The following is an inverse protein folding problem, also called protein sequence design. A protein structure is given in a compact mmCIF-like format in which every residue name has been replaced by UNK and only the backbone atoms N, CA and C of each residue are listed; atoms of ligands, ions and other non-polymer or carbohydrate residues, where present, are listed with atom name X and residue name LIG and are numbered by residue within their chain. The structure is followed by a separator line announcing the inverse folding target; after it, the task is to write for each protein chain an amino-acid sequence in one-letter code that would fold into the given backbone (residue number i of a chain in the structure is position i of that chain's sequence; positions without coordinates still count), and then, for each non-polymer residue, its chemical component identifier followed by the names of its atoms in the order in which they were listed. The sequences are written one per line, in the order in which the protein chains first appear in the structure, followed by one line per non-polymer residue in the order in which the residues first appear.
data_IF_844482056477
#
_entry.id   IF_844482056477
#
_cell.length_a   1.000
_cell.length_b   1.000
_cell.length_c   1.000
_cell.angle_alpha   90.00
_cell.angle_beta   90.00
_cell.angle_gamma   90.00
#
_symmetry.space_group_name_H-M   'P 1'
#
loop_
_entity.id
_entity.type
_entity.pdbx_description
1 polymer ?
#
# COMPACT_ATOMS: atom_id res chain seq x y z
N UNK A 1 4.34 23.66 -17.56
CA UNK A 1 4.90 23.58 -16.31
C UNK A 1 4.39 24.31 -15.25
N UNK A 2 3.99 23.82 -14.26
CA UNK A 2 3.49 23.82 -12.97
C UNK A 2 4.30 23.89 -12.14
N UNK A 3 4.61 25.62 -11.39
CA UNK A 3 5.51 25.93 -10.50
C UNK A 3 5.58 24.89 -9.22
N UNK A 4 6.75 24.99 -8.81
CA UNK A 4 6.61 24.39 -7.13
C UNK A 4 5.95 24.86 -5.61
N UNK A 5 4.71 24.42 -5.96
CA UNK A 5 3.28 24.51 -5.07
C UNK A 5 3.73 24.42 -3.90
N UNK A 6 4.83 23.10 -3.55
CA UNK A 6 5.06 22.20 -2.35
C UNK A 6 5.70 21.99 -1.00
N UNK A 7 6.76 23.21 -1.47
CA UNK A 7 7.38 23.48 -0.04
C UNK A 7 7.34 24.08 1.02
N UNK A 8 6.00 23.21 1.55
CA UNK A 8 5.44 23.92 2.94
C UNK A 8 4.48 23.25 3.82
N UNK A 9 4.41 21.56 3.36
CA UNK A 9 3.55 21.05 4.52
C UNK A 9 4.61 20.10 4.67
N UNK A 10 4.42 20.46 6.28
CA UNK A 10 5.06 19.60 7.32
C UNK A 10 4.71 18.66 7.65
N UNK A 11 4.87 17.48 6.60
CA UNK A 11 4.55 16.05 7.00
C UNK A 11 5.12 15.60 8.83
N UNK A 12 3.43 15.58 9.42
CA UNK A 12 3.90 14.81 11.03
C UNK A 12 4.66 13.86 11.15
N UNK A 13 5.58 13.43 11.18
CA UNK A 13 6.72 12.87 11.51
C UNK A 13 6.18 12.12 13.01
N UNK A 14 6.72 10.67 12.42
CA UNK A 14 6.44 9.84 13.95
C UNK A 14 8.13 10.39 14.86
N UNK A 15 7.70 10.49 15.78
CA UNK A 15 8.48 11.03 17.12
C UNK A 15 9.91 10.50 16.87
N UNK A 16 10.69 11.12 16.29
CA UNK A 16 12.45 10.52 16.42
C UNK A 16 12.77 11.68 17.76
N UNK A 17 12.73 10.48 18.83
CA UNK A 17 12.96 11.18 20.30
C UNK A 17 14.65 11.21 19.39
N UNK A 18 15.31 12.40 19.41
CA UNK A 18 16.62 12.65 18.93
C UNK A 18 17.87 12.61 20.33
N UNK A 19 16.82 12.34 21.62
CA UNK A 19 17.65 11.70 23.42
C UNK A 19 18.15 10.51 23.16
N UNK A 20 17.88 9.82 22.42
CA UNK A 20 18.17 8.53 22.23
C UNK A 20 19.14 7.97 20.96
N UNK A 21 20.48 7.80 21.33
CA UNK A 21 21.15 7.29 20.15
C UNK A 21 21.00 5.89 20.06
N UNK A 22 20.04 5.17 20.89
CA UNK A 22 19.68 3.53 21.46
C UNK A 22 18.77 3.13 20.23
N UNK A 23 18.93 2.11 19.37
CA UNK A 23 19.58 1.18 18.90
C UNK A 23 20.10 0.62 17.61
N UNK A 24 20.64 0.76 16.89
CA UNK A 24 20.65 0.35 15.26
C UNK A 24 20.61 -0.96 15.89
N UNK A 25 20.11 -2.22 16.23
CA UNK A 25 19.90 -3.51 15.58
C UNK A 25 19.84 -3.49 14.52
N UNK A 26 21.09 -4.05 13.97
CA UNK A 26 21.36 -4.34 12.42
C UNK A 26 20.19 -5.49 12.27
N UNK A 27 19.73 -6.17 13.06
CA UNK A 27 18.67 -7.34 12.95
C UNK A 27 17.00 -7.01 13.19
N UNK A 28 16.93 -5.63 13.20
CA UNK A 28 15.43 -5.24 13.88
C UNK A 28 14.64 -4.52 12.55
N UNK A 29 13.67 -4.62 12.10
CA UNK A 29 13.16 -4.30 10.92
C UNK A 29 11.82 -3.05 11.53
N UNK A 30 12.59 -1.97 11.00
CA UNK A 30 11.37 -0.97 11.81
C UNK A 30 10.26 -0.60 10.59
N UNK A 31 8.87 -0.66 11.69
CA UNK A 31 7.66 -0.64 10.60
C UNK A 31 6.71 0.87 9.74
N UNK A 32 7.51 1.92 10.49
CA UNK A 32 7.64 3.14 9.81
C UNK A 32 8.00 3.36 8.71
N UNK A 33 9.76 2.65 8.91
CA UNK A 33 10.72 2.85 7.82
C UNK A 33 9.63 2.10 6.72
N UNK A 34 9.16 1.21 6.72
CA UNK A 34 8.42 0.07 5.50
C UNK A 34 7.08 0.47 5.06
N UNK A 35 6.84 1.38 5.80
CA UNK A 35 5.46 1.67 5.55
C UNK A 35 5.43 3.15 4.96
N UNK A 36 6.53 3.66 5.29
CA UNK A 36 7.06 5.32 4.21
C UNK A 36 7.64 5.29 3.06
N UNK A 37 8.42 3.96 3.17
CA UNK A 37 9.09 3.51 2.03
C UNK A 37 8.27 2.99 0.38
N UNK A 38 7.37 2.06 0.98
CA UNK A 38 6.56 1.37 0.42
C UNK A 38 5.51 2.40 0.05
N UNK A 39 5.03 3.54 0.66
CA UNK A 39 3.59 4.37 0.33
C UNK A 39 4.53 5.56 -0.70
N UNK A 40 5.74 5.95 -0.37
CA UNK A 40 6.51 6.77 -1.52
C UNK A 40 6.96 6.49 -2.51
N UNK A 41 7.12 4.62 -2.93
CA UNK A 41 7.32 4.33 -4.14
C UNK A 41 5.72 4.05 -4.80
N UNK A 42 4.66 3.76 -3.97
CA UNK A 42 3.61 3.60 -4.95
C UNK A 42 3.07 5.05 -5.80
N UNK A 43 3.17 6.21 -5.13
CA UNK A 43 2.82 7.09 -5.37
C UNK A 43 3.82 7.96 -6.71
N UNK A 44 5.01 7.17 -6.98
CA UNK A 44 5.47 7.92 -8.44
C UNK A 44 6.14 9.24 -8.38
N UNK A 45 6.20 9.80 -7.06
CA UNK A 45 6.29 10.78 -6.91
C UNK A 45 8.02 11.31 -6.62
N UNK A 46 8.31 11.50 -6.86
CA UNK A 46 10.61 11.45 -6.45
C UNK A 46 10.92 12.28 -5.55
N UNK A 47 10.03 13.20 -4.83
CA UNK A 47 9.95 14.74 -3.65
C UNK A 47 9.39 14.53 -2.21
N UNK A 48 8.73 13.19 -1.79
CA UNK A 48 8.67 13.41 -0.26
C UNK A 48 9.17 12.71 0.60
N UNK A 49 9.64 11.43 0.39
CA UNK A 49 10.35 10.26 1.57
C UNK A 49 11.96 10.29 0.97
N UNK A 50 12.62 11.56 2.38
CA UNK A 50 13.35 10.92 2.52
C UNK A 50 14.26 10.74 3.63
N UNK A 51 14.43 8.87 3.73
CA UNK A 51 14.72 8.98 5.26
C UNK A 51 15.15 9.21 6.05
N UNK A 52 14.90 9.69 6.99
CA UNK A 52 15.47 10.58 7.78
C UNK A 52 16.65 10.12 8.71
N UNK A 53 16.51 8.62 8.60
CA UNK A 53 17.55 7.33 9.15
C UNK A 53 18.06 7.16 7.93
N UNK A 54 19.14 6.62 8.13
CA UNK A 54 19.41 5.34 6.99
C UNK A 54 18.56 4.13 7.28
N UNK A 55 18.68 3.22 6.10
CA UNK A 55 17.91 1.80 6.07
C UNK A 55 19.09 1.04 6.76
N UNK A 56 18.82 -0.12 7.21
CA UNK A 56 19.98 -0.86 7.69
C UNK A 56 20.23 -2.24 5.93
N UNK A 57 20.96 -2.64 6.10
CA UNK A 57 20.72 -3.65 4.73
C UNK A 57 19.66 -4.63 5.02
N UNK A 58 19.15 -5.81 5.47
CA UNK A 58 17.89 -6.27 5.86
C UNK A 58 16.54 -5.28 5.61
N UNK A 59 16.52 -3.87 6.08
CA UNK A 59 15.42 -3.43 5.62
C UNK A 59 15.31 -2.83 4.48
N UNK A 60 16.49 -2.45 3.66
CA UNK A 60 16.60 -2.49 2.34
C UNK A 60 16.05 -3.38 1.37
N UNK A 61 16.66 -4.45 1.36
CA UNK A 61 16.54 -5.92 1.18
C UNK A 61 14.85 -6.21 1.39
N UNK A 62 14.48 -5.90 2.29
CA UNK A 62 12.87 -5.64 2.63
C UNK A 62 12.40 -5.14 1.78
N UNK A 63 12.09 -4.21 1.95
CA UNK A 63 11.73 -2.82 1.47
C UNK A 63 11.65 -3.26 -0.13
N UNK A 64 12.97 -3.35 -0.76
CA UNK A 64 12.97 -3.79 -2.06
C UNK A 64 12.20 -4.84 -2.90
N UNK A 65 12.18 -6.09 -1.88
CA UNK A 65 11.27 -7.38 -1.88
C UNK A 65 9.58 -7.02 -1.90
N UNK A 66 9.32 -6.17 -0.70
CA UNK A 66 8.12 -5.53 -0.98
C UNK A 66 7.51 -4.67 -2.21
N UNK A 67 8.42 -3.96 -2.82
CA UNK A 67 8.15 -2.79 -3.83
C UNK A 67 7.85 -3.90 -5.26
N UNK A 68 9.10 -5.13 -5.46
CA UNK A 68 8.62 -5.91 -6.27
C UNK A 68 7.46 -6.44 -6.87
N UNK A 69 6.99 -6.67 -4.94
CA UNK A 69 6.00 -7.81 -5.21
C UNK A 69 4.50 -6.73 -5.46
N UNK A 70 4.86 -5.45 -5.24
CA UNK A 70 3.73 -4.45 -5.37
C UNK A 70 3.67 -3.91 -7.02
N UNK A 71 4.87 -4.44 -7.55
CA UNK A 71 4.91 -3.92 -8.74
C UNK A 71 4.24 -4.94 -9.60
N UNK A 72 4.46 -6.29 -9.15
CA UNK A 72 4.34 -7.18 -9.90
C UNK A 72 2.46 -7.24 -9.60
N UNK A 73 2.31 -7.08 -8.51
CA UNK A 73 0.11 -6.68 -8.52
C UNK A 73 -0.15 -5.51 -9.17
N UNK A 74 0.48 -4.01 -9.08
CA UNK A 74 0.31 -3.08 -10.17
C UNK A 74 0.08 -3.70 -11.57
N UNK A 75 1.12 -4.05 -11.63
CA UNK A 75 1.14 -4.67 -13.53
C UNK A 75 0.09 -5.79 -13.79
N UNK A 76 -0.51 -6.20 -13.25
CA UNK A 76 -1.60 -7.29 -13.30
C UNK A 76 -3.10 -6.58 -13.09
N UNK A 77 -3.57 -5.62 -12.20
CA UNK A 77 -4.50 -5.14 -11.60
C UNK A 77 -4.59 -3.71 -11.38
N UNK A 78 -3.75 -2.86 -12.14
CA UNK A 78 -4.00 -1.25 -12.56
C UNK A 78 -5.36 -0.68 -12.97
N UNK A 79 -5.16 -1.19 -14.01
CA UNK A 79 -6.52 -0.92 -14.67
C UNK A 79 -7.63 -1.25 -14.43
N UNK A 80 -7.86 -2.57 -13.68
CA UNK A 80 -8.92 -2.97 -12.80
C UNK A 80 -8.91 -2.06 -12.10
N UNK A 81 -8.16 -1.51 -11.15
CA UNK A 81 -8.21 -0.34 -9.93
C UNK A 81 -8.48 0.74 -10.01
N UNK A 82 -7.99 1.29 -11.32
CA UNK A 82 -8.08 2.81 -11.59
C UNK A 82 -9.79 2.81 -12.31
N UNK A 83 -10.25 1.57 -13.01
CA UNK A 83 -11.37 1.74 -13.47
C UNK A 83 -12.79 1.91 -11.88
N UNK A 84 -11.70 1.73 -11.30
CA UNK A 84 -13.26 1.75 -9.83
C UNK A 84 -12.98 3.26 -9.30
N UNK A 85 -11.53 3.34 -9.35
CA UNK A 85 -11.73 5.31 -8.94
C UNK A 85 -12.57 6.25 -10.00
N UNK A 86 -13.37 5.84 -10.97
CA UNK A 86 -13.62 6.51 -12.19
C UNK A 86 -15.29 6.77 -11.42
N UNK A 87 -15.89 5.86 -10.45
CA UNK A 87 -17.24 5.23 -10.12
C UNK A 87 -17.53 6.46 -8.38
N UNK A 88 -16.10 7.08 -7.98
CA UNK A 88 -16.14 7.30 -6.78
C UNK A 88 -16.39 9.18 -6.95
N UNK A 89 -16.76 9.44 -5.73
CA UNK A 89 -16.84 11.07 -5.86
C UNK A 89 -15.96 11.51 -4.56
N UNK A 90 -14.94 11.74 -5.00
CA UNK A 90 -13.66 12.04 -4.46
C UNK A 90 -14.20 13.69 -3.18
N UNK A 91 -13.66 13.72 -2.20
CA UNK A 91 -13.76 14.28 -1.35
C UNK A 91 -12.69 14.12 -0.12
N UNK A 92 -12.20 15.76 0.52
CA UNK A 92 -10.81 15.26 1.43
C UNK A 92 -11.22 14.43 2.84
N UNK A 93 -12.65 14.58 3.19
CA UNK A 93 -13.34 14.07 4.20
C UNK A 93 -13.49 12.66 3.87
N UNK A 94 -13.78 12.54 2.85
CA UNK A 94 -14.12 11.09 2.68
C UNK A 94 -12.71 10.07 2.69
N UNK A 95 -11.98 10.68 2.20
CA UNK A 95 -10.30 9.88 2.12
C UNK A 95 -10.39 8.63 3.11
N UNK A 96 -10.33 8.88 4.65
CA UNK A 96 -10.20 8.04 5.68
C UNK A 96 -11.52 6.62 5.69
N UNK A 97 -13.10 7.50 5.64
CA UNK A 97 -13.60 6.65 4.96
C UNK A 97 -14.03 5.38 4.26
N UNK A 98 -13.02 5.82 2.64
CA UNK A 98 -12.74 4.90 1.62
C UNK A 98 -11.58 4.29 2.13
N UNK A 99 -10.61 4.49 2.94
CA UNK A 99 -9.84 3.88 3.34
C UNK A 99 -9.78 2.42 4.32
N UNK A 100 -11.02 2.82 5.39
CA UNK A 100 -11.41 1.60 6.75
C UNK A 100 -12.27 0.85 5.67
N UNK A 101 -13.48 1.49 5.20
CA UNK A 101 -14.44 0.65 4.52
C UNK A 101 -13.63 -0.55 3.12
N UNK A 102 -12.87 -0.10 2.48
CA UNK A 102 -12.25 -1.29 1.98
C UNK A 102 -11.52 -1.85 2.81
N UNK A 103 -10.25 -1.76 3.81
CA UNK A 103 -9.81 -2.44 4.37
C UNK A 103 -10.61 -3.15 5.20
N UNK A 104 -11.73 -3.14 5.87
CA UNK A 104 -12.60 -3.78 6.69
C UNK A 104 -13.13 -4.69 5.94
N UNK A 105 -14.02 -4.21 4.88
CA UNK A 105 -13.76 -5.62 3.22
C UNK A 105 -12.83 -6.69 2.83
N UNK A 106 -11.88 -5.81 2.46
CA UNK A 106 -10.40 -6.80 2.12
C UNK A 106 -10.12 -7.82 3.47
N UNK A 107 -10.08 -7.55 4.53
CA UNK A 107 -9.58 -8.40 5.81
C UNK A 107 -10.72 -8.66 6.15
N UNK A 108 -12.21 -8.62 5.87
CA UNK A 108 -13.56 -9.73 6.70
C UNK A 108 -13.21 -11.38 6.99
N UNK A 109 -12.73 -11.89 5.43
CA UNK A 109 -12.63 -13.31 5.63
C UNK A 109 -11.11 -13.65 6.52
N UNK A 110 -10.31 -12.91 6.88
CA UNK A 110 -9.22 -13.03 7.22
C UNK A 110 -7.41 -11.93 6.95
N UNK A 111 -6.74 -11.99 7.60
CA UNK A 111 -5.91 -11.40 7.22
C UNK A 111 -5.00 -12.21 6.51
N UNK A 112 -4.16 -11.77 5.18
CA UNK A 112 -2.78 -12.40 4.85
C UNK A 112 -2.09 -11.32 4.41
N UNK A 113 -0.74 -11.74 3.85
CA UNK A 113 0.18 -11.07 3.24
C UNK A 113 -0.02 -10.19 1.83
N UNK A 114 -0.85 -11.13 1.54
CA UNK A 114 -1.29 -10.68 -0.33
C UNK A 114 -2.13 -9.59 -0.30
N UNK A 115 -2.82 -10.09 1.04
CA UNK A 115 -3.90 -8.43 1.37
C UNK A 115 -3.30 -7.79 1.97
N UNK A 116 -2.55 -7.63 2.46
CA UNK A 116 -1.87 -6.40 3.00
C UNK A 116 -1.26 -5.50 1.99
N UNK A 117 -0.75 -6.56 0.67
CA UNK A 117 -0.29 -5.63 -0.17
C UNK A 117 -1.23 -4.91 -1.33
N UNK A 118 -2.23 -5.56 -1.36
CA UNK A 118 -3.45 -5.40 -1.99
C UNK A 118 -4.03 -3.86 -1.18
N UNK A 119 -4.07 -3.68 0.13
CA UNK A 119 -4.12 -2.80 0.25
C UNK A 119 -3.24 -1.88 0.58
N UNK A 120 -2.54 -1.97 0.39
CA UNK A 120 -0.68 -1.01 -0.10
C UNK A 120 -1.11 -0.37 -1.34
N UNK A 121 -1.49 -1.15 -2.25
CA UNK A 121 -1.43 -1.10 -3.78
C UNK A 121 -2.80 0.08 -3.89
N UNK A 122 -4.28 -0.35 -3.18
CA UNK A 122 -5.28 0.19 -3.25
C UNK A 122 -5.09 2.04 -2.45
N UNK A 123 -4.30 2.05 -1.11
CA UNK A 123 -4.00 3.28 -0.62
C UNK A 123 -3.20 4.11 -1.77
N UNK A 124 -2.20 3.74 -2.20
CA UNK A 124 -1.42 4.61 -3.65
C UNK A 124 -2.01 4.93 -4.54
N UNK A 125 -2.89 3.99 -5.28
CA UNK A 125 -3.66 4.73 -6.18
C UNK A 125 -4.97 5.91 -5.68
N UNK A 126 -5.38 5.39 -4.59
CA UNK A 126 -6.24 6.70 -4.23
C UNK A 126 -5.66 7.95 -4.11
N UNK A 127 -4.28 7.70 -3.10
CA UNK A 127 -3.70 9.00 -3.26
C UNK A 127 -3.14 9.91 -4.66
N UNK A 128 -2.86 8.84 -5.78
CA UNK A 128 -2.51 9.52 -6.94
C UNK A 128 -4.13 9.71 -7.69
N UNK A 129 -5.55 9.36 -7.15
CA UNK A 129 -6.53 9.71 -7.79
C UNK A 129 -7.05 10.98 -7.13
N UNK A 130 -6.54 11.46 -6.36
CA UNK A 130 -7.04 12.45 -4.80
C UNK A 130 -6.14 13.75 -6.14
N UNK A 131 -4.40 13.46 -6.17
CA UNK A 131 -3.72 14.31 -6.72
C UNK A 131 -3.86 14.56 -8.29
N UNK A 132 -4.30 13.47 -8.79
CA UNK A 132 -5.13 13.33 -10.36
C UNK A 132 -6.38 14.85 -10.48
N UNK A 133 -7.08 14.75 -9.43
CA UNK A 133 -8.38 15.40 -9.61
C UNK A 133 -7.55 16.98 -8.71
N UNK A 134 -6.89 17.22 -8.73
CA UNK A 134 -6.02 18.68 -8.26
C UNK A 134 -6.88 19.19 -6.61
N UNK A 135 -6.48 18.28 -5.90
CA UNK A 135 -6.81 17.96 -4.52
C UNK A 135 -5.00 18.75 -3.97
N UNK A 136 -5.59 19.66 -2.69
CA UNK A 136 -4.43 20.03 -1.80
C UNK A 136 -3.21 19.05 -1.66
N UNK A 137 -1.86 19.20 -1.81
CA UNK A 137 -0.61 18.25 -1.71
C UNK A 137 -0.79 17.57 -0.58
N UNK A 138 -1.10 18.93 0.35
CA UNK A 138 -1.75 17.56 2.23
C UNK A 138 -2.76 16.30 2.40
N UNK A 139 -3.41 16.00 1.13
CA UNK A 139 -3.61 15.33 1.07
C UNK A 139 -2.96 13.97 1.02
N UNK A 140 -2.20 14.16 0.53
CA UNK A 140 -0.54 12.78 0.83
C UNK A 140 -0.86 12.58 1.94
N UNK A 141 -0.28 13.76 3.01
CA UNK A 141 -0.08 13.24 4.71
C UNK A 141 -1.17 12.71 5.80
N UNK A 142 -2.36 13.59 4.81
CA UNK A 142 -3.99 12.83 5.74
C UNK A 142 -4.24 11.15 5.10
N UNK A 143 -3.87 10.57 4.09
CA UNK A 143 -4.17 9.60 3.47
C UNK A 143 -2.84 8.34 4.17
N UNK A 144 -2.02 9.20 4.45
CA UNK A 144 -0.43 8.25 4.64
C UNK A 144 -0.66 8.11 6.31
N UNK A 145 -1.15 9.20 7.48
CA UNK A 145 -2.07 9.25 8.78
C UNK A 145 -2.84 8.09 8.70
N UNK A 146 -4.29 7.92 7.66
CA UNK A 146 -5.17 6.93 7.88
C UNK A 146 -4.52 5.52 7.80
N UNK A 147 -3.52 5.04 6.60
CA UNK A 147 -3.21 4.45 6.20
C UNK A 147 -2.20 3.69 7.54
N UNK A 148 -0.95 4.55 7.99
CA UNK A 148 -0.41 3.68 8.84
C UNK A 148 -1.13 3.65 10.48
N UNK A 149 -2.21 4.94 10.69
CA UNK A 149 -3.27 4.10 11.73
C UNK A 149 -3.71 2.98 11.25
N UNK A 150 -4.12 2.78 10.65
CA UNK A 150 -5.08 1.11 9.86
C UNK A 150 -3.73 0.23 10.39
N UNK A 151 -2.61 0.11 9.73
CA UNK A 151 -1.87 -1.04 9.73
C UNK A 151 -1.04 -1.10 11.71
N UNK A 152 -1.02 0.01 12.32
CA UNK A 152 -0.90 0.80 13.60
C UNK A 152 -1.89 -0.38 14.54
N UNK A 153 -3.45 -0.12 14.22
CA UNK A 153 -4.54 -0.08 14.83
C UNK A 153 -4.76 -1.83 14.67
N UNK A 154 -4.76 -2.14 13.61
CA UNK A 154 -5.54 -3.93 12.96
C UNK A 154 -4.52 -4.73 12.58
N UNK A 155 -3.20 -4.10 12.06
CA UNK A 155 -2.18 -5.71 11.67
C UNK A 155 -1.13 -5.87 12.37
N UNK A 156 -0.82 -4.53 13.14
CA UNK A 156 0.48 -4.85 13.96
C UNK A 156 0.48 -6.32 14.59
N UNK A 157 -0.87 -6.52 15.62
CA UNK A 157 -0.86 -8.16 16.02
C UNK A 157 -0.33 -9.62 15.10
N UNK A 158 -0.98 -8.84 13.93
CA UNK A 158 -1.13 -10.44 12.62
C UNK A 158 0.11 -10.63 12.25
N UNK A 159 0.76 -9.18 12.11
CA UNK A 159 2.12 -9.08 11.27
C UNK A 159 3.27 -9.89 12.28
N UNK A 160 3.00 -9.71 13.98
CA UNK A 160 3.70 -10.14 14.95
C UNK A 160 3.85 -11.52 14.65
N UNK A 161 2.43 -11.92 14.61
CA UNK A 161 2.16 -13.43 14.92
C UNK A 161 2.59 -13.87 13.79
N UNK A 162 2.64 -13.75 12.46
CA UNK A 162 3.06 -13.91 11.12
C UNK A 162 4.77 -13.85 10.61
N UNK A 163 5.78 -13.63 11.80
CA UNK A 163 7.11 -13.56 11.66
C UNK A 163 7.68 -12.17 11.65
N UNK A 164 6.81 -11.20 11.66
CA UNK A 164 7.17 -9.91 11.54
C UNK A 164 7.04 -9.49 9.98
N UNK A 165 7.54 -8.22 9.39
CA UNK A 165 7.59 -7.88 8.14
C UNK A 165 8.30 -8.82 7.51
N UNK A 166 9.28 -9.68 7.80
CA UNK A 166 9.97 -10.80 7.35
C UNK A 166 9.01 -12.14 6.51
N UNK A 167 7.60 -12.02 6.86
CA UNK A 167 6.97 -13.01 6.35
C UNK A 167 6.23 -12.54 5.20
N UNK A 168 6.86 -11.48 5.06
CA UNK A 168 5.89 -10.94 3.68
C UNK A 168 6.78 -12.00 2.53
N UNK A 169 8.35 -12.28 2.72
CA UNK A 169 8.61 -12.80 2.01
C UNK A 169 8.57 -14.16 1.07
N UNK A 170 7.08 -14.73 2.07
CA UNK A 170 6.74 -15.67 1.23
C UNK A 170 5.98 -15.64 0.23
N UNK A 171 5.53 -14.21 -0.18
CA UNK A 171 4.80 -14.17 -1.27
C UNK A 171 5.97 -13.66 -2.75
N UNK A 172 5.63 -15.10 -3.92
CA UNK A 172 6.88 -15.27 -4.48
C UNK A 172 6.35 -14.09 -6.34
N UNK A 173 7.50 -13.71 -6.08
CA UNK A 173 7.34 -12.60 -7.77
C UNK A 173 7.80 -13.53 -8.87
N UNK A 174 6.91 -14.06 -9.40
CA UNK A 174 7.35 -14.45 -10.86
C UNK A 174 8.18 -13.15 -11.84
N UNK A 175 9.39 -13.19 -11.69
CA UNK A 175 10.43 -12.52 -12.75
C UNK A 175 10.13 -13.19 -14.20
N UNK A 176 9.40 -12.95 -14.46
CA UNK A 176 9.68 -13.73 -16.18
C UNK A 176 10.93 -13.58 -16.92
N UNK A 177 11.83 -14.92 -16.53
CA UNK A 177 13.09 -15.10 -17.22
C UNK A 177 12.90 -15.63 -19.09
N UNK A 178 12.48 -15.08 -19.48
CA UNK A 178 12.46 -15.30 -20.92
C UNK A 178 14.01 -15.04 -21.50
N UNK A 179 14.14 -16.42 -21.80
CA UNK A 179 15.39 -16.97 -22.39
C UNK A 179 16.79 -17.51 -22.10
N UNK A 180 16.74 -18.47 -21.14
CA UNK A 180 17.93 -19.52 -21.75
C UNK A 180 16.90 -20.82 -22.08
N UNK A 181 16.80 -21.12 -23.20
CA UNK A 181 16.41 -22.89 -23.79
C UNK A 181 16.74 -23.96 -22.76
N UNK A 182 15.90 -25.10 -23.30
CA UNK A 182 16.24 -26.42 -23.37
C UNK A 182 15.58 -27.08 -21.86
N UNK A 183 14.30 -27.47 -22.15
CA UNK A 183 13.46 -28.56 -21.90
C UNK A 183 14.09 -29.22 -20.53
N UNK A 184 12.65 -29.01 -19.64
CA UNK A 184 13.00 -30.41 -18.54
C UNK A 184 11.28 -30.36 -18.57
N UNK A 185 10.79 -31.70 -18.05
CA UNK A 185 9.61 -31.90 -17.88
C UNK A 185 9.15 -31.41 -16.43
N UNK A 186 8.06 -30.08 -16.27
CA UNK A 186 7.62 -29.73 -14.79
C UNK A 186 7.37 -30.31 -13.82
N UNK A 187 8.01 -30.42 -13.09
CA UNK A 187 7.33 -31.25 -11.30
C UNK A 187 5.52 -30.04 -11.63
N UNK A 188 4.93 -31.21 -11.04
CA UNK A 188 3.54 -30.87 -10.59
C UNK A 188 3.34 -29.45 -9.28
N UNK A 189 3.37 -27.89 -9.73
CA UNK A 189 3.17 -27.47 -8.67
C UNK A 189 3.12 -26.15 -9.67
N UNK A 190 2.06 -25.74 -10.32
CA UNK A 190 1.71 -24.82 -10.87
C UNK A 190 0.64 -23.65 -9.86
N UNK A 191 1.37 -22.86 -9.32
CA UNK A 191 1.00 -21.99 -8.43
C UNK A 191 0.80 -20.89 -9.51
N UNK A 192 0.58 -20.65 -10.51
CA UNK A 192 -0.72 -19.67 -11.34
C UNK A 192 -1.61 -18.17 -10.32
N UNK A 193 -0.76 -17.41 -10.88
CA UNK A 193 -1.75 -16.55 -10.02
C UNK A 193 -3.01 -16.26 -9.38
N UNK A 194 -2.92 -17.53 -8.49
CA UNK A 194 -4.61 -17.44 -8.02
C UNK A 194 -4.24 -17.02 -6.78
N UNK A 195 -3.39 -16.34 -5.97
CA UNK A 195 -3.38 -15.46 -4.96
C UNK A 195 -3.75 -14.44 -5.56
N UNK A 196 -3.67 -13.57 -6.43
CA UNK A 196 -4.31 -12.21 -7.14
C UNK A 196 -5.86 -12.30 -7.38
N UNK A 197 -6.15 -13.22 -8.18
CA UNK A 197 -7.21 -13.66 -8.64
C UNK A 197 -7.98 -13.70 -6.95
N UNK A 198 -7.90 -14.68 -5.84
CA UNK A 198 -8.65 -14.62 -4.57
C UNK A 198 -8.69 -13.07 -3.71
N UNK A 199 -7.82 -12.31 -4.45
CA UNK A 199 -7.81 -10.91 -4.10
C UNK A 199 -9.26 -10.03 -4.33
N UNK A 200 -9.30 -10.36 -6.19
CA UNK A 200 -10.37 -9.98 -7.12
C UNK A 200 -11.47 -10.40 -6.52
N UNK A 201 -11.82 -11.44 -5.87
CA UNK A 201 -13.26 -12.03 -5.53
C UNK A 201 -13.67 -11.30 -4.56
N UNK A 202 -12.57 -11.03 -3.12
CA UNK A 202 -12.97 -9.75 -1.96
C UNK A 202 -12.97 -8.52 -2.87
N UNK A 203 -12.11 -8.43 -4.16
CA UNK A 203 -12.44 -6.84 -4.70
C UNK A 203 -13.63 -6.77 -5.30
N UNK A 204 -14.37 -7.91 -5.58
CA UNK A 204 -16.02 -7.88 -6.17
C UNK A 204 -16.65 -6.86 -4.59
N UNK A 205 -16.69 -7.10 -3.40
CA UNK A 205 -17.45 -6.69 -2.17
C UNK A 205 -17.13 -5.33 -2.18
N UNK A 206 -15.13 -5.06 -2.13
CA UNK A 206 -14.67 -4.16 -2.08
C UNK A 206 -15.66 -2.73 -2.93
N UNK A 207 -16.18 -3.15 -3.96
CA UNK A 207 -16.86 -2.36 -4.87
C UNK A 207 -18.26 -2.64 -4.58
N UNK A 208 -18.82 -3.00 -3.80
CA UNK A 208 -19.83 -2.70 -3.07
C UNK A 208 -20.11 -1.23 -2.17
N UNK A 209 -18.72 -1.77 -0.89
CA UNK A 209 -18.90 -0.42 -0.07
C UNK A 209 -18.43 0.99 -0.73
N UNK A 210 -17.00 0.81 -1.52
CA UNK A 210 -16.93 1.87 -2.59
C UNK A 210 -18.54 2.55 -3.37
N UNK A 211 -19.03 2.08 -3.57
CA UNK A 211 -20.24 2.24 -4.62
C UNK A 211 -21.80 2.90 -3.25
N UNK A 212 -21.52 2.07 -2.40
CA UNK A 212 -22.52 2.74 -1.15
C UNK A 212 -21.59 4.23 -0.38
N UNK A 213 -20.62 3.60 0.01
CA UNK A 213 -19.99 5.05 0.15
C UNK A 213 -20.50 6.71 -0.90
N UNK A 214 -19.95 6.12 -2.35
CA UNK A 214 -20.20 7.38 -3.00
C UNK A 214 -21.91 7.29 -2.84
N UNK A 215 -22.87 6.73 -2.50
CA UNK A 215 -24.30 7.07 -2.60
C UNK A 215 -24.50 7.65 -1.25
N UNK A 216 -23.92 7.28 -0.07
CA UNK A 216 -24.06 8.18 1.24
C UNK A 216 -23.65 9.35 0.90
N UNK A 217 -22.54 9.61 0.22
CA UNK A 217 -22.18 11.10 0.44
C UNK A 217 -23.09 12.51 -0.42
N UNK A 218 -23.65 11.69 -1.14
CA UNK A 218 -25.09 12.85 -2.41
C UNK A 218 -26.23 12.51 -1.45
N UNK A 219 -26.14 12.11 -0.07
CA UNK A 219 -27.88 12.19 0.82
C UNK A 219 -28.02 13.25 1.62
N UNK A 220 -26.95 14.41 1.93
CA UNK A 220 -27.26 15.29 2.50
C UNK A 220 -27.44 16.35 2.10
N UNK A 221 -28.72 16.95 1.87
CA UNK A 221 -28.99 18.48 1.45
C UNK A 221 -30.64 18.51 1.54
N UNK A 222 -31.16 18.68 2.59
CA UNK A 222 -32.28 19.69 3.13
C UNK A 222 -31.81 21.35 2.42
#
# INVERSE_FOLDING_TARGET
MAPNLLSKTAFVRGDFDSTNSQCMDENSVRPDLILQNVYSHLIEEGAYFRALCPANHLEEELIQHIIDVVDDFKQNFIDTIKGLFSTLEFSEDTSGTIIQGVANELFCEGITWSRIVAFFVFVGELTLQYLANNYPPSIVDVIYECYSKYVKETLTNWISDHGGWEGVRSLSIKRDVSNQGITAPMPNGSLDKGWANSILYSTVKMFGTIAFLANSSGSNLP
#
